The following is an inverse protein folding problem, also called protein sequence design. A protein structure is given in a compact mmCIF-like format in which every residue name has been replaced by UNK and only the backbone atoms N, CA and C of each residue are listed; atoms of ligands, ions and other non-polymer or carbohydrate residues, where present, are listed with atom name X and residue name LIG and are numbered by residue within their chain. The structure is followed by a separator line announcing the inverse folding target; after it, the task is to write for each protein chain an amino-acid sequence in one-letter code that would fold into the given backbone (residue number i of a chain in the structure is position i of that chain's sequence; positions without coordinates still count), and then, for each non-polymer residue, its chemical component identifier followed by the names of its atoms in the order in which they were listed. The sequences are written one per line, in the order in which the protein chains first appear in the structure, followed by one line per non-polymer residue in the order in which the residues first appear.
data_IF_270551502420
#
_entry.id   IF_270551502420
#
_cell.length_a   1.000
_cell.length_b   1.000
_cell.length_c   1.000
_cell.angle_alpha   90.00
_cell.angle_beta   90.00
_cell.angle_gamma   90.00
#
_symmetry.space_group_name_H-M   'P 1'
#
loop_
_entity.id
_entity.type
_entity.pdbx_description
1 polymer ?
#
# COMPACT_ATOMS: atom_id res chain seq x y z
N UNK A 1 -17.88 -47.37 -8.04
CA UNK A 1 -17.23 -46.95 -6.81
C UNK A 1 -16.43 -45.74 -7.48
N UNK A 2 -16.86 -44.44 -7.19
CA UNK A 2 -16.31 -43.19 -7.57
C UNK A 2 -15.92 -42.82 -6.50
N UNK A 3 -14.09 -43.02 -6.69
CA UNK A 3 -13.55 -42.41 -5.78
C UNK A 3 -13.34 -40.89 -5.71
N UNK A 4 -13.71 -40.20 -4.70
CA UNK A 4 -14.45 -39.18 -4.33
C UNK A 4 -12.57 -38.38 -4.17
N UNK A 5 -12.37 -37.70 -5.26
CA UNK A 5 -11.22 -36.86 -5.22
C UNK A 5 -11.28 -36.29 -3.71
N UNK A 6 -10.05 -36.11 -3.16
CA UNK A 6 -10.17 -35.44 -2.01
C UNK A 6 -9.98 -34.08 -2.82
N UNK A 7 -10.99 -33.07 -1.99
CA UNK A 7 -11.09 -31.43 -1.99
C UNK A 7 -9.58 -30.91 -1.55
N UNK A 8 -8.98 -30.36 -3.07
CA UNK A 8 -7.74 -29.37 -2.42
C UNK A 8 -8.27 -28.43 -1.34
N UNK A 9 -7.31 -28.49 -0.81
CA UNK A 9 -7.75 -27.68 0.97
C UNK A 9 -7.44 -25.89 -0.07
N UNK A 10 -8.41 -25.28 0.74
CA UNK A 10 -8.66 -23.99 0.09
C UNK A 10 -7.01 -23.42 0.00
N UNK A 11 -7.03 -23.13 -1.16
CA UNK A 11 -5.38 -22.83 -1.53
C UNK A 11 -4.57 -21.45 -0.50
N UNK A 12 -3.56 -21.98 0.07
CA UNK A 12 -2.61 -21.31 0.94
C UNK A 12 -2.34 -20.25 -0.15
N UNK A 13 -2.10 -19.90 -1.48
CA UNK A 13 -2.13 -19.21 -2.18
C UNK A 13 -2.95 -17.83 -2.01
N UNK A 14 -4.29 -18.20 -2.07
CA UNK A 14 -5.40 -17.37 -1.92
C UNK A 14 -5.58 -16.54 -0.63
N UNK A 15 -4.74 -16.95 0.18
CA UNK A 15 -4.69 -16.56 1.45
C UNK A 15 -3.64 -15.40 1.58
N UNK A 16 -2.49 -15.68 1.03
CA UNK A 16 -1.25 -14.75 0.72
C UNK A 16 -1.48 -13.61 0.29
N UNK A 17 -2.19 -14.30 -1.44
CA UNK A 17 -3.26 -12.84 -2.32
C UNK A 17 -3.63 -12.13 -1.44
N UNK A 18 -4.85 -12.74 -0.50
CA UNK A 18 -6.17 -11.86 -0.01
C UNK A 18 -5.21 -10.64 1.17
N UNK A 19 -3.83 -10.90 1.62
CA UNK A 19 -3.48 -10.26 2.83
C UNK A 19 -2.18 -9.41 1.76
N UNK A 20 -1.73 -9.52 0.82
CA UNK A 20 -1.38 -8.39 -0.22
C UNK A 20 -2.26 -7.35 -1.11
N UNK A 21 -2.99 -8.31 -0.97
CA UNK A 21 -4.38 -6.97 -1.57
C UNK A 21 -4.83 -5.91 -0.24
N UNK A 22 -4.77 -6.45 0.69
CA UNK A 22 -5.22 -5.93 1.53
C UNK A 22 -3.93 -4.64 1.96
N UNK A 23 -2.94 -5.11 2.04
CA UNK A 23 -1.89 -4.45 2.21
C UNK A 23 -1.79 -2.99 1.31
N UNK A 24 -1.83 -3.56 0.03
CA UNK A 24 -2.13 -2.43 -1.23
C UNK A 24 -2.91 -1.70 -0.99
N UNK A 25 -4.24 -2.66 -1.00
CA UNK A 25 -5.37 -1.30 -0.79
C UNK A 25 -5.13 -0.48 0.58
N UNK A 26 -4.56 -0.62 1.39
CA UNK A 26 -3.67 0.39 2.72
C UNK A 26 -3.03 1.76 2.09
N UNK A 27 -1.99 0.80 1.53
CA UNK A 27 -0.92 1.98 0.60
C UNK A 27 -1.53 2.88 -0.47
N UNK A 28 -2.76 2.40 -0.89
CA UNK A 28 -3.23 3.29 -1.69
C UNK A 28 -4.43 4.23 -1.40
N UNK A 29 -4.97 3.63 -0.43
CA UNK A 29 -5.54 5.12 0.65
C UNK A 29 -4.83 6.09 1.11
N UNK A 30 -3.45 5.22 2.26
CA UNK A 30 -2.67 6.29 2.27
C UNK A 30 -2.22 7.71 1.76
N UNK A 31 -1.76 6.97 0.05
CA UNK A 31 -1.37 7.83 -0.30
C UNK A 31 -2.72 8.69 -1.44
N UNK A 32 -3.71 8.49 -1.48
CA UNK A 32 -4.81 9.77 -1.76
C UNK A 32 -5.32 10.38 -0.57
N UNK A 33 -5.26 10.02 0.71
CA UNK A 33 -5.24 10.61 1.90
C UNK A 33 -4.43 11.84 2.00
N UNK A 34 -2.97 11.39 1.74
CA UNK A 34 -1.82 12.46 1.63
C UNK A 34 -2.04 13.38 0.58
N UNK A 35 -2.64 12.86 -0.95
CA UNK A 35 -2.55 13.81 -2.04
C UNK A 35 -3.45 15.05 -1.76
N UNK A 36 -5.36 14.45 -1.15
CA UNK A 36 -5.86 15.38 -1.25
C UNK A 36 -5.49 16.08 0.33
N UNK A 37 -5.07 16.01 1.22
CA UNK A 37 -4.60 17.42 2.10
C UNK A 37 -2.94 18.05 1.81
N UNK A 38 -2.41 17.81 0.55
CA UNK A 38 -1.08 18.62 0.43
C UNK A 38 -1.30 19.10 -0.97
N UNK A 39 -2.61 19.26 -1.58
CA UNK A 39 -2.70 20.14 -2.77
C UNK A 39 -2.01 21.12 -2.74
N UNK A 40 -1.10 21.76 -3.77
CA UNK A 40 -0.54 22.99 -3.68
C UNK A 40 0.65 23.35 -2.78
N UNK A 41 0.83 22.10 -1.76
CA UNK A 41 2.35 22.57 -1.17
C UNK A 41 3.53 21.73 -1.65
N UNK A 42 4.66 22.52 -1.17
CA UNK A 42 6.19 22.40 -1.99
C UNK A 42 6.49 20.99 -1.87
N UNK A 43 7.15 19.92 -2.59
CA UNK A 43 7.06 18.59 -2.62
C UNK A 43 7.84 18.25 -1.32
N UNK A 44 8.90 19.19 -0.87
CA UNK A 44 9.71 18.10 0.44
C UNK A 44 8.44 18.28 1.48
N UNK A 45 7.26 19.08 1.59
CA UNK A 45 6.28 19.10 2.61
C UNK A 45 5.31 17.53 2.01
N UNK A 46 5.22 17.19 1.30
CA UNK A 46 4.41 16.43 0.62
C UNK A 46 5.03 14.86 0.90
N UNK A 47 6.31 15.21 1.15
CA UNK A 47 7.27 13.55 1.06
C UNK A 47 7.31 13.65 2.82
N UNK A 48 7.38 15.05 3.38
CA UNK A 48 7.49 14.41 5.22
C UNK A 48 6.14 13.56 5.49
N UNK A 49 5.05 14.49 4.66
CA UNK A 49 3.62 13.87 5.12
C UNK A 49 3.61 12.37 4.74
N UNK A 50 3.95 11.93 3.59
CA UNK A 50 3.73 10.74 2.93
C UNK A 50 3.95 9.77 4.01
N UNK A 51 5.77 10.16 3.97
CA UNK A 51 6.68 9.42 5.17
C UNK A 51 5.70 9.36 6.73
N UNK A 52 5.63 10.04 7.26
CA UNK A 52 4.61 9.84 8.50
C UNK A 52 3.54 9.31 8.38
N UNK A 53 2.43 9.50 7.39
CA UNK A 53 1.56 8.94 7.10
C UNK A 53 1.93 7.14 6.65
N UNK A 54 2.98 6.84 6.11
CA UNK A 54 2.59 5.52 5.68
C UNK A 54 3.90 5.26 6.77
N UNK A 55 4.44 5.31 7.42
CA UNK A 55 4.77 4.86 9.07
C UNK A 55 3.84 4.66 10.11
N UNK A 56 3.12 5.66 9.79
CA UNK A 56 1.60 5.64 11.07
C UNK A 56 0.57 4.27 11.02
N UNK A 57 0.35 4.14 9.39
CA UNK A 57 -0.52 3.43 9.00
C UNK A 57 0.16 2.01 8.50
N UNK A 58 1.59 1.64 8.36
CA UNK A 58 2.43 0.76 7.93
C UNK A 58 3.58 0.36 8.39
N UNK A 59 3.47 0.38 10.32
CA UNK A 59 4.86 0.48 10.43
C UNK A 59 5.89 -0.72 10.67
N UNK A 60 5.41 -1.77 9.79
CA UNK A 60 6.19 -3.17 9.40
C UNK A 60 6.89 -2.88 8.38
N UNK A 61 6.24 -1.47 7.23
CA UNK A 61 6.60 -1.87 6.16
C UNK A 61 7.96 -0.58 6.12
N UNK A 62 8.69 -0.65 5.31
CA UNK A 62 9.77 0.09 4.75
C UNK A 62 9.78 0.48 4.03
N UNK A 63 9.91 1.76 3.27
CA UNK A 63 9.62 2.38 2.14
C UNK A 63 10.86 3.14 1.88
N UNK A 64 11.50 3.09 0.80
CA UNK A 64 12.54 3.95 0.50
C UNK A 64 12.31 5.03 0.02
N UNK A 65 13.16 5.88 0.18
CA UNK A 65 13.54 7.45 -0.80
C UNK A 65 12.55 7.56 -1.77
N UNK A 66 13.53 6.54 -2.57
CA UNK A 66 12.78 6.70 -3.77
C UNK A 66 11.32 6.28 -3.66
N UNK A 67 11.03 5.54 -3.51
CA UNK A 67 9.58 5.38 -3.61
C UNK A 67 8.45 6.54 -3.19
N UNK A 68 9.04 7.32 -1.99
CA UNK A 68 8.27 8.06 -1.69
C UNK A 68 8.63 9.70 -2.29
N UNK A 69 9.63 9.95 -2.88
CA UNK A 69 9.76 10.60 -3.76
C UNK A 69 9.41 10.46 -5.19
N UNK A 70 8.70 9.11 -5.76
CA UNK A 70 8.27 8.96 -6.65
C UNK A 70 7.04 9.26 -6.79
N UNK A 71 6.14 8.69 -5.40
CA UNK A 71 4.72 8.96 -5.34
C UNK A 71 4.28 10.53 -5.03
N UNK A 72 5.87 11.14 -3.95
CA UNK A 72 4.93 13.17 -4.29
C UNK A 72 5.24 13.68 -5.38
N UNK A 73 6.04 13.58 -6.51
CA UNK A 73 6.04 13.55 -7.82
C UNK A 73 4.87 13.51 -8.14
N UNK A 74 4.47 12.34 -8.29
CA UNK A 74 3.20 12.29 -9.16
C UNK A 74 1.77 12.93 -8.96
N UNK A 75 2.08 13.77 -7.58
CA UNK A 75 0.94 14.87 -6.93
C UNK A 75 0.96 15.92 -7.32
N UNK A 76 2.33 16.51 -7.15
CA UNK A 76 2.98 18.10 -7.35
C UNK A 76 3.34 18.19 -9.11
N UNK A 77 1.80 18.62 -9.44
CA UNK A 77 1.27 18.91 -10.52
C UNK A 77 0.64 20.00 -11.08
#
# INVERSE_FOLDING_TARGET
MEAELPRAAPDDDDAANAVLNSLLLRVERVIEDVRGATEGMPRFVVEARLRAALQAQLPAITFTDADISAWASAFSS
#
